data_IF_103739680091
#
_entry.id   IF_103739680091
#
_cell.length_a   1.000
_cell.length_b   1.000
_cell.length_c   1.000
_cell.angle_alpha   90.00
_cell.angle_beta   90.00
_cell.angle_gamma   90.00
#
_symmetry.space_group_name_H-M   'P 1'
#
loop_
_entity.id
_entity.type
_entity.pdbx_description
1 polymer ?
#
# COMPACT_ATOMS: atom_id res chain seq x y z
N UNK A 1 16.56 -0.60 -18.59
CA UNK A 1 15.57 -1.04 -17.82
C UNK A 1 15.58 -1.30 -16.41
N UNK A 2 15.10 -0.39 -15.53
CA UNK A 2 15.97 -0.25 -13.88
C UNK A 2 14.77 -0.73 -12.99
N UNK A 3 13.16 -0.67 -13.90
CA UNK A 3 12.20 -0.20 -12.58
C UNK A 3 11.29 -1.67 -11.88
N UNK A 4 11.92 -2.65 -12.45
CA UNK A 4 11.49 -4.16 -12.05
C UNK A 4 11.81 -4.54 -10.23
N UNK A 5 12.63 -3.85 -9.96
CA UNK A 5 13.37 -4.24 -8.47
C UNK A 5 12.30 -3.35 -7.27
N UNK A 6 11.83 -2.33 -7.17
CA UNK A 6 11.35 -1.98 -6.75
C UNK A 6 9.36 -2.40 -6.73
N UNK A 7 9.01 -2.84 -7.84
CA UNK A 7 7.90 -3.74 -7.91
C UNK A 7 7.86 -5.36 -7.44
N UNK A 8 9.44 -5.57 -6.98
CA UNK A 8 9.37 -7.19 -6.24
C UNK A 8 9.64 -6.99 -5.04
N UNK A 9 9.97 -6.09 -4.36
CA UNK A 9 9.46 -6.00 -2.79
C UNK A 9 8.71 -7.06 -1.86
N UNK A 10 9.67 -7.58 -0.69
CA UNK A 10 8.59 -7.94 -0.24
C UNK A 10 7.73 -7.14 0.35
N UNK A 11 6.55 -7.17 0.18
CA UNK A 11 5.47 -6.98 0.37
C UNK A 11 4.78 -7.40 1.84
N UNK A 12 4.27 -6.19 2.88
CA UNK A 12 4.52 -6.63 4.44
C UNK A 12 2.60 -6.28 3.79
N UNK A 13 2.10 -5.47 4.86
CA UNK A 13 0.74 -5.12 5.43
C UNK A 13 -0.36 -4.63 4.22
N UNK A 14 -1.14 -5.82 3.63
CA UNK A 14 -2.58 -5.24 2.84
C UNK A 14 -1.26 -5.39 1.41
N UNK A 15 -0.24 -6.08 1.03
CA UNK A 15 0.97 -5.84 -0.02
C UNK A 15 0.80 -4.47 -0.52
N UNK A 16 1.09 -3.70 0.38
CA UNK A 16 1.96 -2.65 0.79
C UNK A 16 3.52 -2.57 1.17
N UNK A 17 4.91 -1.91 0.53
CA UNK A 17 5.77 -1.67 0.66
C UNK A 17 5.99 -0.95 2.12
N UNK A 18 7.18 -1.70 3.02
CA UNK A 18 7.80 -0.46 4.01
C UNK A 18 7.48 1.00 3.79
N UNK A 19 7.83 0.90 2.03
CA UNK A 19 8.11 2.63 2.03
C UNK A 19 6.85 2.94 1.32
N UNK A 20 5.55 2.55 1.06
CA UNK A 20 4.40 2.77 1.09
C UNK A 20 4.31 3.53 2.03
N UNK A 21 3.71 2.38 3.33
CA UNK A 21 3.63 2.72 4.82
C UNK A 21 4.57 4.06 5.25
N UNK A 22 5.62 4.25 4.85
CA UNK A 22 6.12 5.54 5.69
C UNK A 22 6.25 6.75 5.15
N UNK A 23 5.58 6.22 3.53
CA UNK A 23 5.20 7.41 2.30
C UNK A 23 3.87 8.10 2.74
N UNK A 24 2.60 7.10 3.01
CA UNK A 24 1.55 7.35 3.62
C UNK A 24 1.74 8.22 4.98
N UNK A 25 2.49 7.86 6.10
CA UNK A 25 2.68 8.43 7.44
C UNK A 25 3.41 9.48 7.28
N UNK A 26 4.40 9.90 6.42
CA UNK A 26 4.56 11.26 6.04
C UNK A 26 3.49 12.39 5.19
N UNK A 27 2.86 11.36 4.63
CA UNK A 27 2.20 12.49 4.05
C UNK A 27 0.89 13.08 4.73
N UNK A 28 0.27 11.97 5.67
CA UNK A 28 -0.34 12.35 6.58
C UNK A 28 0.26 13.51 7.82
N UNK A 29 1.50 13.11 7.90
CA UNK A 29 1.76 14.36 9.10
C UNK A 29 1.68 15.65 8.38
N UNK A 30 2.36 16.13 6.92
CA UNK A 30 2.32 17.17 6.56
C UNK A 30 0.84 17.91 5.79
N UNK A 31 0.26 16.88 5.02
CA UNK A 31 -1.40 16.97 5.42
C UNK A 31 -2.32 17.75 6.83
N UNK A 32 -1.84 17.12 7.46
CA UNK A 32 -2.39 17.47 8.83
C UNK A 32 -1.97 18.45 9.35
N UNK A 33 -0.67 18.69 8.92
CA UNK A 33 0.32 20.60 9.85
C UNK A 33 -0.45 21.44 8.43
N UNK A 34 -0.25 21.16 7.40
CA UNK A 34 -0.94 22.18 6.75
C UNK A 34 -2.55 22.72 6.84
N UNK A 35 -3.12 21.52 6.83
CA UNK A 35 -4.78 21.65 7.13
C UNK A 35 -5.23 22.02 8.70
N UNK A 36 -4.43 21.83 9.39
CA UNK A 36 -3.97 22.77 10.84
C UNK A 36 -4.37 23.91 11.29
N UNK A 37 -3.55 24.39 10.09
CA UNK A 37 -3.90 25.97 10.17
C UNK A 37 -5.41 26.32 9.77
N UNK A 38 -6.27 25.76 8.78
CA UNK A 38 -7.20 26.13 8.79
C UNK A 38 -8.17 25.52 9.85
N UNK A 39 -7.89 24.30 10.40
CA UNK A 39 -8.92 23.62 11.47
C UNK A 39 -9.69 22.44 10.73
N UNK A 40 -9.16 22.34 9.73
CA UNK A 40 -9.56 20.72 8.97
C UNK A 40 -8.67 19.70 9.15
N UNK A 41 -8.24 19.47 10.48
CA UNK A 41 -7.12 18.50 10.38
C UNK A 41 -7.58 17.19 10.24
N UNK A 42 -8.51 17.27 10.57
CA UNK A 42 -9.56 15.82 10.71
C UNK A 42 -9.90 15.01 9.00
N UNK A 43 -9.73 15.99 8.03
CA UNK A 43 -9.78 15.92 6.19
C UNK A 43 -7.98 15.29 5.79
N UNK A 44 -6.72 15.18 6.97
CA UNK A 44 -5.73 15.38 6.13
C UNK A 44 -5.76 13.50 6.45
N UNK A 45 -7.25 12.92 7.35
CA UNK A 45 -7.26 11.23 7.62
C UNK A 45 -8.43 10.91 6.44
N UNK A 46 -8.80 11.33 5.73
CA UNK A 46 -9.64 11.63 4.62
C UNK A 46 -9.01 11.27 3.09
N UNK A 47 -8.34 12.17 3.55
CA UNK A 47 -7.00 12.37 2.09
C UNK A 47 -6.15 11.29 2.23
N UNK A 48 -5.32 10.81 3.59
CA UNK A 48 -4.55 9.71 3.41
C UNK A 48 -5.12 8.40 2.98
N UNK A 49 -6.46 8.26 3.23
CA UNK A 49 -7.36 6.97 3.49
C UNK A 49 -7.51 6.90 1.76
N UNK A 50 -7.75 7.75 0.92
CA UNK A 50 -8.01 8.37 -0.22
C UNK A 50 -6.63 7.49 -1.26
N UNK A 51 -5.78 8.02 -0.98
CA UNK A 51 -4.25 7.83 -1.15
C UNK A 51 -4.02 6.55 -0.53
N UNK A 52 -4.18 5.96 0.41
CA UNK A 52 -3.89 4.53 0.62
C UNK A 52 -4.66 3.57 -0.26
N UNK A 53 -5.92 3.91 -0.55
CA UNK A 53 -6.89 3.12 -1.30
C UNK A 53 -6.38 2.81 -2.81
N UNK A 54 -6.02 4.04 -3.37
CA UNK A 54 -5.06 4.55 -4.88
C UNK A 54 -3.97 3.76 -4.80
N UNK A 55 -3.13 3.60 -3.82
CA UNK A 55 -1.72 3.25 -4.01
C UNK A 55 -1.70 1.62 -3.97
N UNK A 56 -2.81 0.77 -2.98
CA UNK A 56 -3.45 -0.20 -3.00
C UNK A 56 -3.85 -0.79 -4.36
N UNK A 57 -5.10 0.23 -4.66
CA UNK A 57 -5.51 -0.08 -6.08
C UNK A 57 -4.44 -0.56 -7.16
N UNK A 58 -3.14 0.22 -7.09
CA UNK A 58 -2.23 0.12 -8.33
C UNK A 58 -1.70 -0.40 -8.35
N UNK A 59 -1.23 -1.22 -7.05
CA UNK A 59 -0.16 -2.22 -6.47
C UNK A 59 -1.23 -3.68 -6.73
N UNK A 60 -2.24 -3.62 -6.66
CA UNK A 60 -3.11 -4.71 -7.60
C UNK A 60 -3.24 -4.79 -8.84
N UNK A 61 -3.25 -3.91 -9.39
CA UNK A 61 -3.68 -4.12 -10.67
C UNK A 61 -2.38 -4.05 -11.63
N UNK A 62 -1.00 -3.71 -10.66
CA UNK A 62 0.28 -3.77 -11.57
C UNK A 62 0.94 -5.44 -10.84
N UNK A 63 0.25 -5.65 -9.71
CA UNK A 63 0.90 -7.11 -9.88
C UNK A 63 -0.14 -7.94 -10.03
N UNK A 64 -0.23 -8.96 -11.03
CA UNK A 64 -0.51 -10.46 -11.44
C UNK A 64 0.03 -11.24 -10.75
N UNK A 65 1.17 -11.25 -10.03
CA UNK A 65 1.93 -12.17 -9.58
C UNK A 65 1.44 -12.62 -7.99
N UNK A 66 1.00 -11.32 -7.27
CA UNK A 66 0.87 -11.44 -6.06
C UNK A 66 -0.86 -12.54 -5.64
N UNK A 67 -1.85 -12.54 -7.13
CA UNK A 67 -2.72 -13.02 -6.87
C UNK A 67 -2.11 -14.91 -7.03
N UNK A 68 -1.49 -14.86 -7.89
CA UNK A 68 -0.97 -16.25 -8.28
C UNK A 68 -0.04 -16.88 -7.11
N UNK A 69 0.48 -16.07 -6.73
CA UNK A 69 1.53 -16.21 -5.22
C UNK A 69 0.43 -16.53 -4.20
N UNK A 70 -0.30 -16.02 -3.95
CA UNK A 70 -1.28 -16.06 -3.01
C UNK A 70 -2.61 -17.39 -3.34
N UNK A 71 -2.57 -17.69 -4.29
CA UNK A 71 -3.46 -18.75 -5.11
C UNK A 71 -2.75 -20.05 -4.68
N UNK A 72 -1.05 -19.99 -5.20
CA UNK A 72 0.10 -21.02 -5.43
C UNK A 72 0.22 -21.23 -3.78
N UNK A 73 0.33 -20.12 -2.26
CA UNK A 73 0.54 -20.38 -1.41
C UNK A 73 -0.99 -21.55 -0.48
N UNK A 74 -2.20 -20.83 -1.05
CA UNK A 74 -2.74 -21.17 -0.31
C UNK A 74 -3.74 -22.87 -1.10
N UNK A 75 -3.39 -23.12 -2.03
CA UNK A 75 -3.22 -24.66 -2.89
C UNK A 75 -2.12 -25.29 -2.68
N UNK A 76 -1.04 -25.26 -2.07
CA UNK A 76 -0.02 -25.94 -2.07
C UNK A 76 -0.05 -25.97 -0.88
N UNK A 77 -0.72 -24.97 0.46
CA UNK A 77 -0.59 -25.46 1.86
C UNK A 77 -1.69 -26.64 1.44
N UNK A 78 -2.85 -26.60 0.97
CA UNK A 78 -4.15 -27.81 1.09
C UNK A 78 -3.19 -29.12 0.64
N UNK A 79 -2.24 -29.59 0.30
CA UNK A 79 -1.20 -30.31 -0.67
C UNK A 79 -0.99 -31.24 0.86
N UNK A 80 -0.50 -30.67 1.77
CA UNK A 80 -0.18 -30.87 3.08
C UNK A 80 -1.00 -31.71 4.62
N UNK A 81 -2.06 -31.90 4.20
CA UNK A 81 -3.13 -32.13 5.11
C UNK A 81 -4.19 -33.25 4.18
#
# INVERSE_FOLDING_TARGET
>A
MKTLRLMNERTGFFGMSIVDLAGLGYFLIATHGLLGKVGLELFSFVLTSLLAILIIHVRITKRPHFMRDFIKYYLTSRKLR
#
